data_IF_265219125358
#
_entry.id   IF_265219125358
#
_cell.length_a   1.000
_cell.length_b   1.000
_cell.length_c   1.000
_cell.angle_alpha   90.00
_cell.angle_beta   90.00
_cell.angle_gamma   90.00
#
_symmetry.space_group_name_H-M   'P 1'
#
loop_
_entity.id
_entity.type
_entity.pdbx_description
1 polymer ?
#
# COMPACT_ATOMS: atom_id res chain seq x y z
N UNK A 1 9.50 -14.81 -37.22
CA UNK A 1 9.32 -16.03 -36.15
C UNK A 1 8.27 -15.91 -35.35
N UNK A 2 7.50 -15.99 -35.15
CA UNK A 2 6.36 -16.30 -33.97
C UNK A 2 7.22 -17.00 -32.90
N UNK A 3 7.20 -15.87 -31.37
CA UNK A 3 7.54 -16.62 -30.87
C UNK A 3 6.75 -17.75 -30.06
N UNK A 4 7.04 -18.93 -29.56
CA UNK A 4 5.95 -19.86 -28.87
C UNK A 4 6.14 -19.44 -27.53
N UNK A 5 5.09 -18.81 -26.50
CA UNK A 5 5.56 -18.39 -25.27
C UNK A 5 5.19 -19.51 -24.10
N UNK A 6 4.64 -20.27 -24.84
CA UNK A 6 4.35 -21.57 -24.09
C UNK A 6 5.10 -22.24 -23.56
N UNK A 7 6.08 -22.51 -24.72
CA UNK A 7 7.21 -23.53 -24.58
C UNK A 7 8.60 -22.56 -23.68
N UNK A 8 8.46 -21.19 -23.62
CA UNK A 8 9.44 -20.56 -23.05
C UNK A 8 8.96 -20.66 -21.69
N UNK A 9 7.81 -21.34 -21.02
CA UNK A 9 7.11 -21.67 -19.77
C UNK A 9 6.64 -19.73 -19.65
N UNK A 10 6.38 -19.14 -20.58
CA UNK A 10 5.92 -17.79 -20.02
C UNK A 10 4.75 -17.85 -19.44
N UNK A 11 4.71 -17.25 -18.17
CA UNK A 11 4.04 -16.53 -16.63
C UNK A 11 3.70 -15.28 -16.42
N UNK A 12 2.00 -15.39 -16.87
CA UNK A 12 1.95 -13.34 -15.87
C UNK A 12 0.71 -13.58 -15.06
N UNK A 13 0.73 -12.84 -13.81
CA UNK A 13 -0.78 -12.13 -13.33
C UNK A 13 -0.74 -11.16 -13.34
N UNK A 14 -2.28 -10.84 -12.73
CA UNK A 14 -2.61 -9.48 -12.55
C UNK A 14 -3.20 -8.96 -11.37
N UNK A 15 -3.03 -7.77 -11.52
CA UNK A 15 -2.84 -7.33 -9.62
C UNK A 15 -3.62 -6.10 -10.08
N UNK A 16 -5.21 -6.29 -9.05
CA UNK A 16 -6.05 -5.23 -9.55
C UNK A 16 -6.23 -4.51 -8.09
N UNK A 17 -5.88 -3.00 -7.67
CA UNK A 17 -6.46 -2.23 -6.29
C UNK A 17 -7.13 -1.48 -7.03
N UNK A 18 -8.62 -1.50 -6.67
CA UNK A 18 -9.74 -1.12 -5.93
C UNK A 18 -9.31 -0.01 -4.90
N UNK A 19 -9.69 1.07 -4.36
CA UNK A 19 -9.97 2.09 -3.81
C UNK A 19 -11.62 2.36 -2.75
N UNK A 20 -11.54 1.32 -1.53
CA UNK A 20 -12.92 1.36 -1.06
C UNK A 20 -13.82 3.03 -0.29
N UNK A 21 -14.92 3.52 -0.58
CA UNK A 21 -15.46 4.45 0.06
C UNK A 21 -16.12 4.38 1.12
N UNK A 22 -14.46 4.33 2.08
CA UNK A 22 -15.19 4.06 3.29
C UNK A 22 -13.94 5.36 4.33
N UNK A 23 -14.22 5.23 5.36
CA UNK A 23 -12.76 6.04 5.76
C UNK A 23 -11.63 5.40 5.75
N UNK A 24 -10.24 6.31 6.47
CA UNK A 24 -8.99 5.48 6.22
C UNK A 24 -9.41 3.88 7.34
N UNK A 25 -8.23 2.92 7.04
CA UNK A 25 -8.18 1.73 7.50
C UNK A 25 -7.58 1.56 8.95
N UNK A 26 -6.84 2.18 9.56
CA UNK A 26 -6.57 2.42 10.98
C UNK A 26 -6.49 4.01 11.73
N UNK A 27 -7.50 4.70 11.34
CA UNK A 27 -8.22 5.73 11.79
C UNK A 27 -9.94 6.53 11.47
N UNK A 28 -9.87 7.69 11.76
CA UNK A 28 -11.32 7.90 11.19
C UNK A 28 -11.50 9.06 10.56
N UNK A 29 -10.24 9.17 9.93
CA UNK A 29 -9.80 10.44 8.85
C UNK A 29 -10.93 9.87 7.89
N UNK A 30 -11.26 10.60 6.72
CA UNK A 30 -11.65 10.40 5.66
C UNK A 30 -10.59 9.88 4.74
N UNK A 31 -10.97 9.11 3.87
CA UNK A 31 -10.50 8.60 2.60
C UNK A 31 -10.59 9.04 1.24
N UNK A 32 -11.03 10.66 1.16
CA UNK A 32 -10.87 11.53 0.45
C UNK A 32 -9.63 12.19 -0.51
N UNK A 33 -9.24 11.96 -1.67
CA UNK A 33 -8.48 12.66 -2.43
C UNK A 33 -8.88 13.83 -2.48
N UNK A 34 -7.83 14.72 -2.24
CA UNK A 34 -7.83 16.17 -1.97
C UNK A 34 -6.46 16.84 -3.21
N UNK A 35 -7.01 17.72 -3.82
CA UNK A 35 -5.96 18.75 -4.68
C UNK A 35 -6.11 20.32 -3.89
N UNK A 36 -5.04 20.70 -4.23
CA UNK A 36 -4.89 22.25 -3.75
C UNK A 36 -4.03 22.37 -2.94
N UNK A 37 -3.78 23.66 -1.92
CA UNK A 37 -3.18 23.76 -1.25
C UNK A 37 -2.83 23.35 0.14
N UNK A 38 -2.23 22.88 0.70
CA UNK A 38 -2.28 21.69 1.41
C UNK A 38 -1.76 22.88 2.73
N UNK A 39 -2.06 22.34 4.18
CA UNK A 39 -1.88 22.85 5.01
C UNK A 39 -0.88 22.32 6.14
N UNK A 40 -0.66 21.38 5.97
CA UNK A 40 0.51 20.23 6.58
C UNK A 40 1.53 20.05 5.55
N UNK A 41 2.87 20.57 6.19
CA UNK A 41 3.99 19.70 5.69
C UNK A 41 4.98 19.21 6.29
N UNK A 42 5.38 17.81 6.37
CA UNK A 42 6.27 17.07 7.33
C UNK A 42 7.54 16.57 6.46
N UNK A 43 8.90 16.87 6.89
CA UNK A 43 10.12 16.29 6.42
C UNK A 43 10.53 15.16 6.87
N UNK A 44 10.78 14.16 6.62
CA UNK A 44 11.40 13.10 6.62
C UNK A 44 12.58 12.14 6.29
N UNK A 45 13.12 11.44 7.26
CA UNK A 45 14.04 10.61 6.52
C UNK A 45 13.60 9.13 6.28
N UNK A 46 13.46 7.94 5.36
CA UNK A 46 13.10 6.88 6.22
C UNK A 46 14.25 6.25 6.77
N UNK A 47 13.86 5.57 7.61
CA UNK A 47 15.20 4.95 8.65
C UNK A 47 14.60 3.09 8.38
N UNK A 48 15.39 2.23 7.41
CA UNK A 48 15.02 0.73 7.54
C UNK A 48 14.78 0.17 8.82
N UNK A 49 13.37 -0.36 8.77
CA UNK A 49 12.78 -0.92 10.28
C UNK A 49 13.50 -2.33 10.14
N UNK A 50 14.23 -2.96 10.88
CA UNK A 50 14.55 -4.20 11.12
C UNK A 50 13.50 -5.55 11.34
N UNK A 51 13.52 -6.00 10.68
CA UNK A 51 12.59 -7.09 11.03
C UNK A 51 12.39 -8.15 12.12
N UNK A 52 11.77 -8.91 12.29
CA UNK A 52 11.70 -9.41 14.02
C UNK A 52 13.01 -10.42 14.61
N UNK A 53 13.63 -10.92 13.55
CA UNK A 53 15.28 -11.54 13.49
C UNK A 53 15.91 -10.34 14.08
N UNK A 54 15.56 -9.01 13.59
CA UNK A 54 16.95 -8.00 13.61
C UNK A 54 17.43 -7.46 12.21
N UNK A 55 17.38 -8.82 11.62
CA UNK A 55 17.53 -8.25 10.05
C UNK A 55 16.78 -7.18 9.32
N UNK A 56 17.82 -6.20 8.37
CA UNK A 56 17.58 -5.26 7.60
C UNK A 56 17.30 -5.44 6.25
N UNK A 57 16.21 -5.63 5.82
CA UNK A 57 16.05 -5.37 4.56
C UNK A 57 17.17 -4.76 3.64
N UNK A 58 17.67 -5.48 2.90
CA UNK A 58 18.61 -4.82 2.00
C UNK A 58 18.30 -3.52 0.52
N UNK A 59 16.72 -4.27 0.40
CA UNK A 59 16.11 -2.69 -1.08
C UNK A 59 16.28 -1.72 0.61
N UNK A 60 15.67 -2.05 1.12
CA UNK A 60 15.51 -0.77 2.66
C UNK A 60 16.87 -0.23 2.69
N UNK A 61 17.99 -1.24 2.86
CA UNK A 61 19.02 -0.41 3.34
C UNK A 61 19.96 1.07 2.33
N UNK A 62 19.88 -0.27 0.85
CA UNK A 62 20.37 0.31 -0.06
C UNK A 62 19.46 1.66 -0.50
N UNK A 63 18.27 2.22 -0.44
CA UNK A 63 17.77 2.98 -0.53
C UNK A 63 17.70 4.55 0.70
N UNK A 64 18.35 3.79 1.77
CA UNK A 64 18.90 4.37 2.82
C UNK A 64 20.20 5.63 2.96
N UNK A 65 20.64 4.80 1.66
CA UNK A 65 22.19 5.11 1.19
C UNK A 65 21.96 6.09 0.31
N UNK A 66 21.45 6.15 -0.36
CA UNK A 66 20.66 7.33 -1.21
C UNK A 66 20.53 8.45 -0.71
N UNK A 67 19.91 9.02 0.75
CA UNK A 67 19.82 9.39 1.25
C UNK A 67 18.92 11.04 1.14
N UNK A 68 17.97 10.23 0.84
CA UNK A 68 16.71 11.12 0.29
C UNK A 68 16.00 11.48 1.52
N UNK A 69 15.77 12.81 1.00
CA UNK A 69 14.12 13.95 2.26
C UNK A 69 13.13 13.35 1.54
N UNK A 70 11.92 12.40 2.41
CA UNK A 70 10.25 12.86 1.51
C UNK A 70 9.89 13.43 2.74
N UNK A 71 8.92 14.71 1.82
CA UNK A 71 8.60 15.53 2.02
C UNK A 71 7.09 15.28 2.22
N UNK A 72 5.83 15.13 3.00
CA UNK A 72 4.75 14.52 2.84
C UNK A 72 3.76 15.63 3.53
N UNK A 73 2.79 16.03 2.38
CA UNK A 73 1.48 17.13 2.29
C UNK A 73 0.82 16.51 2.53
N UNK A 74 -0.06 17.16 3.98
CA UNK A 74 -1.74 17.09 4.19
C UNK A 74 -2.27 18.18 4.22
N UNK A 75 -3.57 17.76 4.75
CA UNK A 75 -4.67 18.66 5.12
C UNK A 75 -5.43 18.10 6.38
N UNK A 76 -5.19 19.00 7.57
CA UNK A 76 -5.60 18.90 9.05
C UNK A 76 -6.77 18.41 9.14
N UNK A 77 -8.10 18.04 8.36
CA UNK A 77 -9.00 17.61 8.11
C UNK A 77 -9.30 16.05 7.59
N UNK A 78 -8.28 16.04 7.13
CA UNK A 78 -8.41 14.07 6.48
C UNK A 78 -7.01 13.75 6.83
N UNK A 79 -5.86 14.46 7.58
CA UNK A 79 -4.67 13.46 8.11
C UNK A 79 -4.58 14.24 9.97
N UNK A 80 -4.07 12.74 10.40
CA UNK A 80 -4.01 12.43 11.48
C UNK A 80 -2.77 12.11 12.39
N UNK A 81 -2.31 11.61 13.21
CA UNK A 81 -1.00 11.28 13.79
C UNK A 81 -0.89 9.73 13.51
N UNK A 82 -1.83 9.22 13.23
CA UNK A 82 -1.87 7.86 12.55
C UNK A 82 -1.14 7.94 11.29
N UNK A 83 -1.37 8.12 10.14
CA UNK A 83 -1.11 8.25 8.77
C UNK A 83 0.28 8.90 8.74
N UNK A 84 1.00 9.81 10.00
CA UNK A 84 2.08 10.62 10.49
C UNK A 84 3.06 9.74 11.19
N UNK A 85 2.46 8.48 11.63
CA UNK A 85 3.96 7.48 11.87
C UNK A 85 3.83 8.06 13.49
N UNK A 86 2.90 9.03 13.94
CA UNK A 86 3.15 9.45 15.48
C UNK A 86 2.64 8.93 16.81
N UNK A 87 1.56 8.16 15.76
CA UNK A 87 0.44 7.25 17.23
C UNK A 87 0.25 5.66 16.44
N UNK A 88 0.46 4.82 17.33
CA UNK A 88 -0.32 3.73 17.32
C UNK A 88 -1.91 3.71 16.42
N UNK A 89 -1.64 2.58 15.15
CA UNK A 89 -2.95 2.71 14.36
C UNK A 89 -4.09 2.50 15.57
N UNK A 90 -5.60 3.15 15.07
CA UNK A 90 -6.66 2.44 16.36
C UNK A 90 -7.23 0.99 15.02
N UNK A 91 -8.50 0.75 15.52
CA UNK A 91 -8.94 -0.66 15.24
C UNK A 91 -8.95 -0.76 13.38
N UNK A 92 -8.83 -1.66 12.91
CA UNK A 92 -9.76 -2.23 11.44
C UNK A 92 -11.00 -1.39 11.46
N UNK A 93 -10.78 -0.75 10.01
CA UNK A 93 -12.01 -0.43 9.61
C UNK A 93 -13.35 -1.28 9.56
N UNK A 94 -14.32 -1.51 10.10
CA UNK A 94 -15.21 -2.90 9.71
C UNK A 94 -16.11 -2.61 8.77
N UNK A 95 -16.57 -1.12 8.19
CA UNK A 95 -16.91 -1.45 6.87
C UNK A 95 -15.75 -1.66 6.05
N UNK A 96 -14.48 -1.35 5.82
CA UNK A 96 -13.73 -1.91 4.98
C UNK A 96 -13.66 -3.42 4.68
N UNK A 97 -13.81 -3.73 6.20
CA UNK A 97 -13.26 -5.61 6.46
C UNK A 97 -14.69 -5.91 5.63
N UNK A 98 -15.63 -5.18 6.11
CA UNK A 98 -16.89 -6.31 5.75
C UNK A 98 -17.59 -6.00 4.07
N UNK A 99 -16.89 -4.57 3.40
CA UNK A 99 -16.73 -4.83 1.96
C UNK A 99 -16.03 -5.51 1.30
N UNK A 100 -14.72 -6.12 1.78
CA UNK A 100 -13.87 -6.79 1.40
C UNK A 100 -13.93 -8.57 1.57
N UNK A 101 -14.64 -8.64 2.75
CA UNK A 101 -15.37 -10.02 2.82
C UNK A 101 -16.55 -10.26 1.75
N UNK A 102 -17.03 -9.17 1.26
CA UNK A 102 -18.12 -9.52 0.33
C UNK A 102 -17.68 -9.20 -1.03
N UNK A 103 -16.18 -9.14 -1.41
CA UNK A 103 -15.83 -9.32 -2.46
C UNK A 103 -15.55 -10.68 -2.57
N UNK A 104 -14.91 -11.13 -1.51
CA UNK A 104 -14.21 -12.56 -1.81
C UNK A 104 -15.19 -13.64 -1.49
N UNK A 105 -16.52 -13.52 -1.42
CA UNK A 105 -17.95 -14.00 -1.60
C UNK A 105 -18.42 -14.45 -2.77
N UNK A 106 -18.58 -13.00 -3.47
CA UNK A 106 -18.30 -12.97 -4.67
C UNK A 106 -17.26 -13.19 -5.62
N UNK A 107 -16.19 -13.73 -5.27
CA UNK A 107 -14.58 -14.05 -6.47
C UNK A 107 -14.79 -15.57 -5.83
N UNK A 108 -15.82 -16.28 -5.24
CA UNK A 108 -16.11 -18.17 -4.60
C UNK A 108 -14.39 -18.00 -3.59
N UNK A 109 -13.62 -16.76 -2.81
CA UNK A 109 -12.54 -17.14 -1.99
C UNK A 109 -12.79 -18.09 -0.96
N UNK A 110 -11.80 -18.81 -0.79
CA UNK A 110 -11.79 -19.28 0.49
C UNK A 110 -11.44 -18.00 1.80
N UNK A 111 -12.42 -17.61 2.78
CA UNK A 111 -11.82 -16.61 3.75
C UNK A 111 -10.68 -17.25 4.56
N UNK A 112 -9.99 -16.81 5.19
CA UNK A 112 -9.05 -17.04 5.90
C UNK A 112 -9.82 -17.04 7.82
N UNK A 113 -9.46 -17.97 8.24
CA UNK A 113 -9.99 -18.44 9.60
C UNK A 113 -9.24 -16.97 10.52
N UNK A 114 -8.32 -15.88 10.45
CA UNK A 114 -7.59 -15.58 11.14
C UNK A 114 -7.01 -14.16 10.31
N UNK A 115 -7.45 -13.01 10.32
CA UNK A 115 -7.04 -11.47 9.25
C UNK A 115 -5.93 -11.17 10.36
N UNK A 116 -4.64 -11.25 10.16
CA UNK A 116 -3.31 -10.68 10.32
C UNK A 116 -3.15 -9.12 10.05
N UNK A 117 -2.53 -8.34 10.53
CA UNK A 117 -1.77 -7.34 10.09
C UNK A 117 -0.74 -7.61 10.08
N UNK A 118 -0.21 -7.43 8.38
CA UNK A 118 1.25 -7.50 8.03
C UNK A 118 1.49 -6.00 7.72
N UNK A 119 3.29 -5.99 8.18
CA UNK A 119 3.83 -4.92 7.67
C UNK A 119 4.48 -5.54 6.61
N UNK A 120 4.48 -5.03 5.15
CA UNK A 120 4.73 -5.32 3.81
C UNK A 120 5.93 -4.36 3.80
N UNK A 121 7.26 -4.18 4.12
CA UNK A 121 8.48 -3.34 3.77
C UNK A 121 7.89 -2.57 2.17
N UNK A 122 8.22 -0.88 2.77
CA UNK A 122 7.89 0.00 1.77
C UNK A 122 9.48 0.79 1.51
N UNK A 123 9.85 1.33 0.99
CA UNK A 123 10.90 1.81 0.59
C UNK A 123 11.49 3.18 -0.30
N UNK A 124 10.15 3.19 -1.10
CA UNK A 124 10.10 4.06 -2.28
C UNK A 124 9.76 5.78 -0.77
N UNK A 125 9.33 5.64 0.12
CA UNK A 125 8.37 6.50 0.88
C UNK A 125 6.82 6.91 0.59
N UNK A 126 6.12 5.83 -0.21
CA UNK A 126 4.98 5.77 0.06
C UNK A 126 4.06 5.77 0.97
N UNK A 127 5.24 5.20 2.39
CA UNK A 127 4.35 5.07 3.62
C UNK A 127 5.41 5.44 4.57
N UNK A 128 4.95 6.43 5.09
CA UNK A 128 5.37 7.48 6.49
C UNK A 128 6.29 6.33 7.63
N UNK A 129 5.93 5.41 7.77
CA UNK A 129 6.12 3.92 8.34
C UNK A 129 7.47 3.23 7.81
N UNK A 130 7.41 3.21 6.47
CA UNK A 130 8.50 2.29 5.85
C UNK A 130 7.92 1.41 5.87
N UNK A 131 6.56 0.76 6.24
CA UNK A 131 5.95 -0.33 5.46
C UNK A 131 4.39 -0.27 5.42
N UNK A 132 3.63 -0.67 4.73
CA UNK A 132 2.51 -1.28 4.19
C UNK A 132 1.57 -1.66 5.22
N UNK A 133 0.60 -1.48 6.04
CA UNK A 133 -0.01 -2.62 6.58
C UNK A 133 -0.93 -3.68 5.65
N UNK A 134 -0.81 -4.60 5.73
CA UNK A 134 -1.73 -5.17 4.37
C UNK A 134 -1.89 -6.55 5.14
N UNK A 135 -3.50 -7.55 4.65
CA UNK A 135 -4.25 -7.95 5.04
C UNK A 135 -4.95 -8.96 4.29
N UNK A 136 -3.96 -10.71 4.26
CA UNK A 136 -4.39 -11.36 3.40
C UNK A 136 -6.32 -11.52 4.06
N UNK A 137 -6.93 -11.62 3.42
CA UNK A 137 -8.38 -11.79 3.60
C UNK A 137 -9.46 -13.00 2.90
N UNK A 138 -9.25 -12.89 2.03
CA UNK A 138 -9.23 -14.42 1.18
C UNK A 138 -8.16 -15.03 -0.09
N UNK A 139 -8.43 -16.01 -0.56
CA UNK A 139 -7.49 -16.97 -1.28
C UNK A 139 -7.94 -17.84 -1.97
N UNK A 140 -7.78 -18.65 -3.09
CA UNK A 140 -7.76 -19.40 -4.05
C UNK A 140 -9.26 -19.33 -4.38
N UNK A 141 -9.72 -18.16 -4.89
CA UNK A 141 -11.48 -17.78 -5.30
C UNK A 141 -10.88 -17.66 -7.18
N UNK A 142 -11.87 -17.79 -7.52
CA UNK A 142 -12.33 -17.44 -9.44
C UNK A 142 -13.79 -16.62 -9.46
N UNK A 143 -13.35 -16.27 -11.12
CA UNK A 143 -14.53 -15.47 -11.66
C UNK A 143 -14.57 -16.65 -12.87
N UNK A 144 -16.54 -16.43 -13.22
CA UNK A 144 -16.36 -17.03 -14.14
C UNK A 144 -16.80 -16.28 -15.66
N UNK A 145 -16.15 -16.00 -16.41
CA UNK A 145 -16.07 -15.38 -17.93
C UNK A 145 -16.91 -15.68 -18.60
N UNK A 146 -16.44 -15.18 -20.07
CA UNK A 146 -16.89 -15.46 -21.21
C UNK A 146 -15.96 -16.35 -21.96
N UNK A 147 -14.99 -16.30 -21.73
CA UNK A 147 -13.62 -16.61 -21.74
C UNK A 147 -13.32 -18.12 -20.99
N UNK A 148 -14.32 -18.05 -20.18
CA UNK A 148 -13.99 -19.47 -19.10
C UNK A 148 -13.37 -18.85 -17.80
N UNK A 149 -13.02 -20.15 -16.84
CA UNK A 149 -12.95 -19.73 -15.31
C UNK A 149 -11.59 -19.21 -15.25
N UNK A 150 -11.50 -17.75 -14.83
CA UNK A 150 -9.82 -17.47 -14.00
C UNK A 150 -9.81 -17.61 -12.62
N UNK A 151 -8.72 -17.84 -11.96
CA UNK A 151 -8.03 -18.13 -10.51
C UNK A 151 -8.03 -16.83 -9.75
N UNK A 152 -8.34 -16.56 -9.17
CA UNK A 152 -8.09 -15.48 -7.89
C UNK A 152 -6.75 -16.15 -6.82
N UNK A 153 -5.70 -15.42 -6.58
CA UNK A 153 -4.83 -16.43 -6.18
C UNK A 153 -4.97 -15.91 -4.59
N UNK A 154 -5.39 -14.52 -4.70
CA UNK A 154 -5.56 -13.94 -3.53
C UNK A 154 -6.16 -12.49 -2.78
N UNK A 155 -7.14 -11.78 -2.32
CA UNK A 155 -7.58 -10.80 -2.04
C UNK A 155 -7.00 -10.33 -0.74
N UNK A 156 -6.65 -9.19 -0.80
CA UNK A 156 -5.68 -8.33 0.53
C UNK A 156 -6.48 -7.35 0.67
N UNK A 157 -6.84 -6.91 1.77
CA UNK A 157 -7.00 -5.31 2.16
C UNK A 157 -5.87 -4.83 2.65
N UNK A 158 -5.35 -3.09 2.13
CA UNK A 158 -4.09 -2.67 2.03
C UNK A 158 -4.55 -1.28 2.04
N UNK A 159 -3.31 -0.54 2.95
CA UNK A 159 -3.40 0.83 2.96
C UNK A 159 -2.74 1.22 1.79
N UNK A 160 -3.40 2.23 1.05
CA UNK A 160 -3.03 3.17 0.45
C UNK A 160 -2.74 4.81 1.56
N UNK A 161 -1.11 4.63 1.97
CA UNK A 161 -1.01 5.97 2.85
C UNK A 161 -0.69 7.10 1.79
N UNK A 162 0.21 7.41 1.40
CA UNK A 162 0.33 8.67 0.40
C UNK A 162 0.64 8.44 -1.10
N UNK A 163 0.44 9.06 -1.74
CA UNK A 163 0.57 9.32 -3.17
C UNK A 163 1.81 10.39 -3.97
N UNK A 164 2.44 9.85 -4.87
CA UNK A 164 4.22 10.88 -4.85
C UNK A 164 3.10 11.87 -5.85
N UNK A 165 3.45 13.01 -5.69
CA UNK A 165 3.03 14.40 -6.54
C UNK A 165 4.34 15.33 -6.84
N UNK A 166 5.05 14.97 -6.70
CA UNK A 166 6.49 15.92 -6.65
C UNK A 166 8.19 15.50 -6.60
N UNK A 167 9.04 15.72 -6.84
CA UNK A 167 10.38 15.46 -6.59
C UNK A 167 10.98 17.25 -6.54
N UNK A 168 12.26 17.27 -5.76
CA UNK A 168 12.97 18.63 -5.80
C UNK A 168 14.12 17.77 -5.96
N UNK A 169 14.66 18.71 -7.05
CA UNK A 169 16.06 18.21 -7.55
C UNK A 169 17.17 19.44 -7.10
N UNK A 170 18.73 18.75 -6.83
CA UNK A 170 19.56 19.33 -6.73
C UNK A 170 20.80 19.56 -7.79
N UNK A 171 20.53 20.20 -8.80
CA UNK A 171 20.81 19.94 -10.15
C UNK A 171 20.65 18.78 -10.78
N UNK A 172 21.48 17.61 -11.00
CA UNK A 172 21.06 16.76 -11.91
C UNK A 172 20.24 15.21 -10.37
N UNK A 173 20.62 15.69 -9.72
CA UNK A 173 20.39 15.03 -8.40
C UNK A 173 19.26 14.63 -7.65
N UNK A 174 17.99 13.89 -7.47
CA UNK A 174 17.23 14.18 -6.44
C UNK A 174 17.31 14.27 -5.66
N UNK A 175 16.81 14.87 -4.95
CA UNK A 175 17.11 15.82 -3.26
C UNK A 175 15.94 14.83 -2.43
N UNK A 176 14.85 15.27 -2.99
CA UNK A 176 13.54 14.99 -2.34
C UNK A 176 12.37 14.66 -3.02
N UNK A 177 11.58 13.50 -2.40
CA UNK A 177 10.21 13.45 -3.47
C UNK A 177 9.55 13.61 -2.20
N UNK A 178 8.18 13.97 -3.08
CA UNK A 178 7.02 14.94 -2.55
C UNK A 178 5.58 13.96 -2.02
N UNK A 179 5.12 13.61 -1.69
CA UNK A 179 4.10 12.68 -1.63
C UNK A 179 2.43 13.31 -0.66
N UNK A 180 1.98 13.20 -1.11
CA UNK A 180 0.48 13.80 -0.51
C UNK A 180 -0.09 12.56 0.25
N UNK A 181 -0.58 12.81 1.38
CA UNK A 181 -1.30 11.89 2.37
C UNK A 181 -2.68 11.76 2.15
#
# INVERSE_FOLDING_TARGET
ILMDYKELGFKCGIEIHQQLETHKLFCNCPSELKDGPHDISIKRRLRPVPGEEGEVDIAAKHETEKNLEFIYEGYSDNTCAVELDEEPPHDLNKDALKTVLEVCKLLNCNIVDEIQVMRKTVVDGSNTSGFQRTMLVGFNGYLETSYGKVGIDSVCLEEDSARRVGRILQGKKEKSKVYRL
#
